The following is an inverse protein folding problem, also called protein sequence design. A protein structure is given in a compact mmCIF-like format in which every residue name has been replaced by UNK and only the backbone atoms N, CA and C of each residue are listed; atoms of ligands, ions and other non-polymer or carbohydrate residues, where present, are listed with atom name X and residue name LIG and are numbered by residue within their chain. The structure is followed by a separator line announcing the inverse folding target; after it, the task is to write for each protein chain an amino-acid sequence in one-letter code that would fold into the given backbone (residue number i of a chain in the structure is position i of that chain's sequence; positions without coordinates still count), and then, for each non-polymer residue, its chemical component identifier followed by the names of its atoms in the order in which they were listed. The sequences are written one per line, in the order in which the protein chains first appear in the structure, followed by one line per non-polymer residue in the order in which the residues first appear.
data_IF_710744288901
#
_entry.id   IF_710744288901
#
_cell.length_a   1.000
_cell.length_b   1.000
_cell.length_c   1.000
_cell.angle_alpha   90.00
_cell.angle_beta   90.00
_cell.angle_gamma   90.00
#
_symmetry.space_group_name_H-M   'P 1'
#
loop_
_entity.id
_entity.type
_entity.pdbx_description
1 polymer ?
#
# COMPACT_ATOMS: atom_id res chain seq x y z
N UNK A 1 20.42 -8.57 -1.31
CA UNK A 1 19.92 -7.36 -1.65
C UNK A 1 18.48 -7.41 -0.32
N UNK A 2 18.31 -6.43 0.33
CA UNK A 2 17.41 -6.19 1.21
C UNK A 2 15.97 -6.53 0.90
N UNK A 3 15.43 -7.10 1.88
CA UNK A 3 13.84 -7.50 0.75
C UNK A 3 13.03 -6.22 0.97
N UNK A 4 12.49 -6.19 -0.09
CA UNK A 4 11.67 -5.08 -0.78
C UNK A 4 9.93 -5.44 -0.53
N UNK A 5 9.40 -4.29 0.29
CA UNK A 5 8.02 -4.25 1.02
C UNK A 5 7.19 -2.88 -0.01
N UNK A 6 6.56 -3.32 -0.55
CA UNK A 6 5.34 -2.14 -0.64
C UNK A 6 3.99 -1.73 0.03
N UNK A 7 3.83 -1.07 1.13
CA UNK A 7 2.25 -0.53 1.63
C UNK A 7 1.63 0.02 0.74
N UNK A 8 0.55 -0.77 0.67
CA UNK A 8 -0.67 -0.27 -0.50
C UNK A 8 -1.55 0.67 0.75
N UNK A 9 -1.87 2.17 0.96
CA UNK A 9 -2.50 3.13 1.75
C UNK A 9 -2.57 4.45 1.50
N UNK A 10 -3.15 4.81 -0.26
CA UNK A 10 -3.22 5.70 -0.38
C UNK A 10 -4.18 6.69 0.28
N UNK A 11 -5.04 6.70 1.16
CA UNK A 11 -6.11 7.19 1.73
C UNK A 11 -7.15 6.43 2.32
N UNK A 12 -7.74 6.96 3.41
CA UNK A 12 -7.83 8.05 4.07
C UNK A 12 -6.78 8.54 4.94
N UNK A 13 -6.94 10.11 5.65
CA UNK A 13 -6.11 10.77 6.45
C UNK A 13 -6.00 9.71 7.68
N UNK A 14 -7.26 9.17 8.25
CA UNK A 14 -7.07 8.62 9.74
C UNK A 14 -6.95 7.00 9.55
N UNK A 15 -6.92 6.27 8.20
CA UNK A 15 -6.30 5.23 8.31
C UNK A 15 -4.81 5.04 7.67
N UNK A 16 -4.47 6.51 7.07
CA UNK A 16 -3.15 6.01 7.04
C UNK A 16 -2.67 6.11 7.97
N UNK A 17 -3.01 7.32 9.18
CA UNK A 17 -2.01 7.75 10.58
C UNK A 17 -2.53 6.13 11.16
N UNK A 18 -3.58 4.99 11.34
CA UNK A 18 -3.75 4.35 11.63
C UNK A 18 -2.93 2.53 11.14
N UNK A 19 -2.37 3.12 10.00
CA UNK A 19 -1.53 2.26 9.19
C UNK A 19 0.01 2.08 9.87
N UNK A 20 0.44 3.40 10.54
CA UNK A 20 1.97 3.77 10.68
C UNK A 20 2.20 2.72 12.20
N UNK A 21 1.73 2.12 12.87
CA UNK A 21 2.15 0.96 14.25
C UNK A 21 2.22 -0.36 12.98
N UNK A 22 1.56 -0.88 12.18
CA UNK A 22 1.63 -2.00 11.63
C UNK A 22 3.22 -1.57 10.68
N UNK A 23 3.44 -0.50 9.98
CA UNK A 23 4.84 -0.25 9.26
C UNK A 23 6.08 -0.64 10.49
N UNK A 24 5.67 0.33 11.75
CA UNK A 24 6.81 0.13 12.49
C UNK A 24 7.08 -1.06 13.21
N UNK A 25 6.16 -1.97 13.29
CA UNK A 25 6.09 -3.61 13.74
C UNK A 25 6.42 -4.24 12.57
N UNK A 26 7.03 -3.25 11.39
CA UNK A 26 7.37 -4.52 10.11
C UNK A 26 8.80 -4.07 10.62
N UNK A 27 9.32 -2.49 10.63
CA UNK A 27 10.29 -2.32 10.72
C UNK A 27 11.20 -2.99 11.90
N UNK A 28 10.63 -2.93 12.82
CA UNK A 28 11.41 -3.53 13.87
C UNK A 28 11.15 -5.18 13.55
N UNK A 29 10.60 -5.77 12.60
CA UNK A 29 10.54 -7.46 12.82
C UNK A 29 11.53 -7.46 11.45
N UNK A 30 11.69 -6.36 10.55
CA UNK A 30 12.35 -6.42 9.14
C UNK A 30 13.99 -5.25 9.46
N UNK A 31 14.54 -5.02 9.81
CA UNK A 31 15.10 -3.93 10.25
C UNK A 31 16.13 -3.78 8.75
N UNK A 32 16.68 -4.49 8.16
CA UNK A 32 17.20 -4.22 6.94
C UNK A 32 16.61 -4.22 5.68
N UNK A 33 14.74 -4.33 5.57
CA UNK A 33 14.05 -3.86 4.19
C UNK A 33 14.21 -2.49 3.80
N UNK A 34 13.75 -2.83 2.75
CA UNK A 34 13.08 -1.28 1.68
C UNK A 34 11.93 -1.41 1.65
N UNK A 35 11.51 -0.26 2.67
CA UNK A 35 9.87 -0.07 2.85
C UNK A 35 9.75 1.29 1.70
N UNK A 36 8.85 1.04 0.39
CA UNK A 36 7.79 1.77 -0.20
C UNK A 36 6.70 1.58 0.41
N UNK A 37 5.87 3.29 0.57
CA UNK A 37 4.16 3.48 0.32
C UNK A 37 4.02 4.19 -0.45
N UNK A 38 2.66 3.45 -0.90
CA UNK A 38 1.77 4.06 -2.12
C UNK A 38 0.82 4.76 -1.36
N UNK A 39 1.28 6.11 -1.77
CA UNK A 39 0.52 7.01 -0.95
C UNK A 39 -0.95 8.12 -2.02
N UNK A 40 -1.60 8.97 -1.07
CA UNK A 40 -2.31 9.94 -2.46
C UNK A 40 -1.29 11.00 -1.70
N UNK A 41 -0.90 12.29 -2.83
CA UNK A 41 -0.56 13.53 -2.49
C UNK A 41 -0.51 14.37 -1.26
N UNK A 42 -1.80 14.67 -0.69
CA UNK A 42 -2.43 15.48 -0.21
C UNK A 42 -2.14 14.70 1.30
N UNK A 43 -1.93 13.35 1.52
CA UNK A 43 -1.49 12.53 2.37
C UNK A 43 0.24 12.35 2.57
N UNK A 44 0.89 12.29 1.91
CA UNK A 44 2.46 12.36 1.37
C UNK A 44 2.83 13.21 2.67
N UNK A 45 2.81 14.35 2.93
CA UNK A 45 3.64 14.89 4.11
C UNK A 45 3.24 13.91 5.70
N UNK A 46 2.25 13.87 5.60
CA UNK A 46 2.46 12.50 7.21
C UNK A 46 3.45 11.84 7.06
N UNK A 47 3.84 11.09 6.08
CA UNK A 47 5.20 10.02 5.51
C UNK A 47 6.66 10.41 6.52
N UNK A 48 6.70 11.96 6.04
CA UNK A 48 7.68 12.89 5.85
C UNK A 48 8.81 12.45 7.08
N UNK A 49 9.68 12.39 6.92
CA UNK A 49 10.67 12.22 8.50
C UNK A 49 10.65 10.73 9.23
N UNK A 50 9.83 10.14 8.93
CA UNK A 50 9.27 9.04 9.47
C UNK A 50 10.58 7.98 9.45
N UNK A 51 11.25 7.67 10.43
CA UNK A 51 12.50 6.49 9.67
C UNK A 51 11.65 5.06 9.46
N UNK A 52 10.77 4.66 9.51
CA UNK A 52 10.80 3.32 9.26
C UNK A 52 10.43 3.14 7.65
N UNK A 53 10.32 3.96 6.69
CA UNK A 53 9.72 4.78 5.06
C UNK A 53 10.74 5.01 4.75
N UNK A 54 11.37 4.06 3.53
CA UNK A 54 12.40 4.49 2.89
C UNK A 54 11.65 5.75 1.86
N UNK A 55 10.82 4.92 0.99
CA UNK A 55 10.37 5.50 -0.11
C UNK A 55 9.01 6.22 -0.29
N UNK A 56 8.42 7.08 -0.71
CA UNK A 56 7.23 7.52 -0.93
C UNK A 56 6.76 7.26 -2.21
N UNK A 57 5.67 6.59 -2.71
CA UNK A 57 5.33 6.68 -3.79
C UNK A 57 4.19 7.16 -4.67
N UNK A 58 3.81 7.83 -4.81
CA UNK A 58 2.50 9.17 -5.43
C UNK A 58 1.82 8.06 -6.10
N UNK A 59 0.60 8.34 -5.66
CA UNK A 59 -0.57 8.14 -6.48
C UNK A 59 -1.27 9.06 -7.13
N UNK A 60 -1.36 9.26 -8.69
CA UNK A 60 -2.19 10.21 -8.96
C UNK A 60 -3.46 10.52 -9.14
N UNK A 61 -4.32 11.07 -7.83
CA UNK A 61 -5.08 11.09 -7.46
C UNK A 61 -6.06 12.09 -8.47
N UNK A 62 -5.31 13.03 -8.33
CA UNK A 62 -6.05 14.67 -9.13
C UNK A 62 -6.50 14.36 -10.52
N UNK A 63 -6.03 13.09 -11.19
CA UNK A 63 -6.07 13.02 -12.73
C UNK A 63 -7.65 12.51 -13.46
N UNK A 64 -8.24 12.02 -12.69
CA UNK A 64 -9.39 11.15 -13.32
C UNK A 64 -10.60 11.64 -13.83
N UNK A 65 -10.76 12.82 -13.62
CA UNK A 65 -11.47 13.71 -14.10
C UNK A 65 -11.89 14.69 -14.73
N UNK A 66 -10.33 14.76 -16.06
CA UNK A 66 -10.53 15.84 -16.85
C UNK A 66 -9.91 15.05 -18.16
N UNK A 67 -10.01 15.94 -19.56
CA UNK A 67 -9.66 15.54 -20.30
C UNK A 67 -7.76 15.04 -20.97
N UNK A 68 -6.80 15.31 -20.13
CA UNK A 68 -5.45 14.98 -19.37
C UNK A 68 -5.31 13.56 -19.14
N UNK A 69 -6.18 12.97 -18.21
CA UNK A 69 -6.23 11.51 -17.05
C UNK A 69 -5.22 10.83 -17.65
N UNK A 70 -5.42 9.89 -19.12
CA UNK A 70 -4.92 8.91 -19.05
C UNK A 70 -3.08 9.32 -19.35
N UNK A 71 -2.64 10.65 -19.62
CA UNK A 71 -1.43 10.45 -20.04
C UNK A 71 -0.32 10.62 -18.88
N UNK A 72 -0.47 10.59 -17.70
CA UNK A 72 0.20 10.36 -16.19
C UNK A 72 0.13 9.21 -15.58
N UNK A 73 -1.10 8.50 -16.03
CA UNK A 73 -1.52 6.87 -15.70
C UNK A 73 -0.65 5.91 -16.29
N UNK A 74 0.05 5.99 -17.32
CA UNK A 74 0.64 4.79 -18.09
C UNK A 74 2.18 5.03 -17.95
N UNK A 75 2.72 6.00 -17.71
CA UNK A 75 4.28 6.86 -17.26
C UNK A 75 4.09 6.10 -15.53
N UNK A 76 2.99 6.21 -14.72
CA UNK A 76 2.95 5.91 -13.08
C UNK A 76 3.09 4.41 -13.03
N UNK A 77 2.23 3.59 -14.10
CA UNK A 77 2.06 1.94 -14.12
C UNK A 77 3.43 1.39 -14.10
N UNK A 78 4.06 1.81 -15.51
CA UNK A 78 5.33 1.82 -15.83
C UNK A 78 6.31 1.73 -14.60
N UNK A 79 6.83 2.90 -13.77
CA UNK A 79 7.17 3.21 -13.18
C UNK A 79 6.78 2.31 -11.89
N UNK A 80 5.96 2.10 -11.19
CA UNK A 80 5.28 0.85 -10.38
C UNK A 80 5.72 -0.19 -10.69
N UNK A 81 5.34 -0.55 -11.86
CA UNK A 81 5.99 -1.88 -12.36
C UNK A 81 7.50 -2.35 -12.23
N UNK A 82 8.19 -1.41 -12.00
CA UNK A 82 10.01 -1.58 -11.68
C UNK A 82 10.31 -1.06 -10.30
N UNK A 83 9.21 -0.99 -9.47
CA UNK A 83 9.14 -1.54 -8.06
C UNK A 83 9.71 -3.10 -8.14
N UNK A 84 8.91 -3.89 -8.16
CA UNK A 84 8.84 -5.61 -7.98
C UNK A 84 9.35 -5.58 -7.25
N UNK A 85 8.13 -5.25 -5.95
CA UNK A 85 8.84 -5.95 -4.70
C UNK A 85 8.72 -7.08 -4.20
N UNK A 86 9.32 -7.65 -3.16
CA UNK A 86 8.87 -9.02 -2.45
C UNK A 86 7.97 -9.12 -2.13
N UNK A 87 7.06 -8.33 -1.21
CA UNK A 87 5.59 -8.30 -0.56
C UNK A 87 5.32 -7.29 -0.94
N UNK A 88 3.90 -7.12 -1.19
CA UNK A 88 3.01 -6.19 -1.03
C UNK A 88 1.95 -6.04 0.18
N UNK A 89 1.79 -5.04 0.81
CA UNK A 89 0.30 -5.56 2.04
C UNK A 89 -0.40 -4.19 1.70
N UNK A 90 -1.97 -4.52 0.94
CA UNK A 90 -2.94 -3.94 0.78
C UNK A 90 -3.33 -3.83 1.82
N UNK A 91 -3.56 -2.41 2.76
CA UNK A 91 -4.24 -2.41 4.03
C UNK A 91 -5.33 -1.20 3.13
N UNK A 92 -5.71 -1.14 2.19
CA UNK A 92 -6.68 -0.49 1.62
C UNK A 92 -7.82 -1.51 1.44
N UNK A 93 -7.67 -3.04 0.84
CA UNK A 93 -8.38 -4.01 0.77
C UNK A 93 -9.58 -3.17 -0.92
N UNK A 94 -9.35 -2.45 -1.59
CA UNK A 94 -10.49 -2.59 -2.30
C UNK A 94 -9.69 -2.32 -4.10
N UNK A 95 -10.71 -2.86 -5.07
CA UNK A 95 -10.22 -3.28 -6.32
C UNK A 95 -8.66 -2.50 -6.49
N UNK A 96 -9.12 -1.20 -7.00
CA UNK A 96 -7.95 -0.32 -7.11
C UNK A 96 -6.43 -0.40 -6.57
N UNK A 97 -6.70 -1.08 -5.04
CA UNK A 97 -5.29 -1.22 -4.27
C UNK A 97 -4.73 -2.72 -4.46
N UNK A 98 -5.43 -2.98 -4.72
CA UNK A 98 -5.22 -4.43 -5.25
C UNK A 98 -4.87 -4.29 -6.52
N UNK A 99 -5.41 -3.79 -7.79
CA UNK A 99 -4.58 -4.14 -9.01
C UNK A 99 -3.59 -2.89 -8.81
N UNK A 100 -3.29 -1.92 -8.26
CA UNK A 100 -1.53 -1.15 -8.08
C UNK A 100 -0.74 -2.59 -7.46
N UNK A 101 -1.21 -2.99 -6.55
CA UNK A 101 -0.47 -4.07 -6.00
C UNK A 101 0.15 -5.22 -7.22
N UNK A 102 -1.04 -5.56 -8.04
CA UNK A 102 -0.15 -6.51 -9.02
C UNK A 102 0.18 -5.79 -10.10
N UNK A 103 0.26 -4.72 -10.41
CA UNK A 103 0.57 -3.58 -11.83
C UNK A 103 1.93 -3.26 -10.87
N UNK A 104 2.43 -3.71 -9.30
CA UNK A 104 3.96 -3.69 -8.86
C UNK A 104 5.00 -4.34 -9.59
N UNK A 105 4.44 -5.85 -9.67
CA UNK A 105 5.12 -6.82 -9.88
C UNK A 105 5.71 -7.74 -8.58
N UNK A 106 4.89 -7.42 -7.42
CA UNK A 106 4.97 -7.83 -6.35
C UNK A 106 4.68 -9.51 -6.10
N UNK A 107 6.23 -10.18 -5.56
CA UNK A 107 6.02 -11.33 -5.72
C UNK A 107 5.04 -12.05 -4.95
N UNK A 108 4.40 -11.86 -3.56
CA UNK A 108 3.43 -12.42 -2.64
C UNK A 108 2.50 -10.94 -2.88
N UNK A 109 1.34 -10.93 -2.92
CA UNK A 109 0.30 -10.14 -2.44
C UNK A 109 -0.52 -10.33 -1.17
N UNK A 110 -0.44 -9.98 0.08
CA UNK A 110 -1.24 -9.72 1.46
C UNK A 110 -2.23 -8.89 1.47
N UNK A 111 -3.58 -9.22 1.92
CA UNK A 111 -4.41 -8.13 2.27
C UNK A 111 -5.52 -8.83 3.49
N UNK A 112 -6.57 -7.62 3.56
CA UNK A 112 -7.49 -8.45 5.01
C UNK A 112 -8.25 -9.37 4.51
N UNK A 113 -8.84 -9.97 5.28
CA UNK A 113 -10.23 -11.27 4.63
C UNK A 113 -11.67 -10.22 5.32
N UNK A 114 -11.32 -9.48 5.19
CA UNK A 114 -12.94 -7.95 5.34
C UNK A 114 -12.42 -7.35 3.80
N UNK A 115 -11.82 -7.43 2.70
CA UNK A 115 -11.37 -6.53 1.77
C UNK A 115 -12.56 -6.82 0.49
N UNK A 116 -12.89 -6.05 -0.06
CA UNK A 116 -14.20 -5.08 -0.46
C UNK A 116 -14.07 -5.27 -2.00
N UNK A 117 -14.91 -5.18 -2.91
CA UNK A 117 -14.64 -5.00 -4.84
C UNK A 117 -13.90 -5.86 -5.39
N UNK A 118 -13.76 -7.37 -4.50
CA UNK A 118 -13.29 -8.54 -5.32
C UNK A 118 -11.90 -8.41 -5.44
N UNK A 119 -10.79 -7.24 -4.48
CA UNK A 119 -10.11 -7.30 -4.24
C UNK A 119 -8.95 -8.64 -3.72
N UNK A 120 -9.62 -9.68 -2.84
CA UNK A 120 -9.53 -11.00 -2.58
C UNK A 120 -8.24 -11.63 -3.68
N UNK A 121 -9.26 -11.59 -5.00
CA UNK A 121 -8.86 -12.65 -6.25
C UNK A 121 -7.71 -12.08 -6.60
N UNK A 122 -7.57 -10.88 -5.81
CA UNK A 122 -5.75 -10.55 -6.08
C UNK A 122 -4.29 -11.16 -5.18
N UNK A 123 -4.84 -11.50 -4.00
CA UNK A 123 -4.05 -11.70 -3.21
C UNK A 123 -3.63 -12.95 -3.17
N UNK A 124 -2.32 -13.08 -2.81
CA UNK A 124 -1.52 -14.16 -2.44
C UNK A 124 -2.06 -15.22 -1.30
N UNK A 125 -2.20 -14.37 -0.18
CA UNK A 125 -2.17 -14.40 1.05
C UNK A 125 -3.47 -14.14 1.68
N UNK A 126 -4.48 -14.10 2.49
CA UNK A 126 -5.56 -13.05 3.27
C UNK A 126 -5.30 -13.50 4.80
N UNK A 127 -5.06 -11.84 5.72
CA UNK A 127 -4.89 -12.43 6.97
C UNK A 127 -6.75 -12.52 7.51
N UNK A 128 -7.24 -13.19 8.63
CA UNK A 128 -8.13 -13.14 9.39
C UNK A 128 -7.97 -12.00 10.23
N UNK A 129 -9.02 -11.19 9.87
CA UNK A 129 -9.33 -9.93 10.89
C UNK A 129 -11.31 -9.89 11.14
N UNK A 130 -11.06 -8.67 12.29
CA UNK A 130 -12.87 -9.00 12.50
C UNK A 130 -12.72 -7.15 12.09
N UNK A 131 -13.75 -6.93 11.21
CA UNK A 131 -14.28 -5.47 10.86
C UNK A 131 -14.70 -4.56 12.40
N UNK A 132 -15.29 -5.40 13.66
CA UNK A 132 -15.44 -4.38 14.61
C UNK A 132 -14.47 -3.98 15.30
N UNK A 133 -13.11 -4.20 15.06
CA UNK A 133 -12.15 -4.48 16.12
C UNK A 133 -11.33 -2.89 15.65
N UNK A 134 -10.57 -2.41 16.14
CA UNK A 134 -10.15 -0.99 16.18
C UNK A 134 -9.20 -0.97 14.68
N UNK A 135 -8.85 0.55 13.75
CA UNK A 135 -8.54 -0.27 12.70
C UNK A 135 -6.71 -0.06 13.19
N UNK A 136 -6.35 0.08 13.99
CA UNK A 136 -4.70 -0.10 14.45
C UNK A 136 -4.55 -2.06 14.91
N UNK A 137 -5.53 -2.42 15.71
CA UNK A 137 -5.44 -4.01 16.12
C UNK A 137 -5.42 -4.73 14.41
N UNK A 138 -6.53 -4.36 13.76
CA UNK A 138 -7.21 -5.13 12.53
C UNK A 138 -5.52 -4.45 11.30
N UNK A 139 -5.04 -3.64 11.28
CA UNK A 139 -3.42 -3.44 10.27
C UNK A 139 -2.52 -4.43 10.92
N UNK A 140 -2.37 -4.28 12.52
CA UNK A 140 -1.19 -4.87 12.79
C UNK A 140 -1.54 -6.49 12.53
N UNK A 141 -2.15 -7.22 12.33
CA UNK A 141 -2.90 -8.35 11.63
C UNK A 141 -2.38 -9.06 10.26
N UNK A 142 -1.88 -7.88 9.65
CA UNK A 142 -1.51 -8.22 8.38
C UNK A 142 -0.13 -7.82 8.02
#
# INVERSE_FOLDING_TARGET
MPLKILIIKPSSLGDVVHTLPAVAAIRDAKPDSEITWVINPEWAPLLRGNRDIDHVHIFPRGEFSGFGAPGRLLPWMRETRRLQPDVALDFQGLFRSALIARISGAKKIFGMSDAREGSRLFYTEVAPVDRHEHAVDRYLKL
#
